data_IF_816806667602
#
_entry.id   IF_816806667602
#
_cell.length_a   1.000
_cell.length_b   1.000
_cell.length_c   1.000
_cell.angle_alpha   90.00
_cell.angle_beta   90.00
_cell.angle_gamma   90.00
#
_symmetry.space_group_name_H-M   'P 1'
#
loop_
_entity.id
_entity.type
_entity.pdbx_description
1 polymer ?
#
# COMPACT_ATOMS: atom_id res chain seq x y z
N UNK A 1 -19.92 18.38 -6.28
CA UNK A 1 -20.40 19.49 -6.98
C UNK A 1 -19.37 20.80 -6.24
N UNK A 2 -18.51 21.51 -6.29
CA UNK A 2 -18.00 22.61 -5.30
C UNK A 2 -18.96 24.00 -5.51
N UNK A 3 -18.99 24.25 -3.93
CA UNK A 3 -20.41 25.52 -4.32
C UNK A 3 -19.92 26.65 -5.18
N UNK A 4 -20.74 27.15 -5.56
CA UNK A 4 -19.96 28.39 -6.26
C UNK A 4 -19.28 29.22 -5.26
N UNK A 5 -18.36 29.78 -5.58
CA UNK A 5 -17.65 30.68 -4.89
C UNK A 5 -18.66 31.67 -5.36
N UNK A 6 -18.50 33.01 -4.08
CA UNK A 6 -19.14 34.23 -3.99
C UNK A 6 -18.25 35.13 -4.96
N UNK A 7 -17.04 35.26 -5.16
CA UNK A 7 -16.32 36.27 -5.77
C UNK A 7 -15.31 35.38 -7.05
N UNK A 8 -15.37 35.99 -7.62
CA UNK A 8 -13.95 35.42 -8.77
C UNK A 8 -12.55 35.73 -8.14
N UNK A 9 -11.87 34.64 -9.09
CA UNK A 9 -10.47 34.42 -8.72
C UNK A 9 -9.89 35.42 -8.80
N UNK A 10 -9.87 36.21 -10.26
CA UNK A 10 -9.22 37.37 -10.74
C UNK A 10 -9.80 38.14 -9.74
N UNK A 11 -10.34 38.58 -9.16
CA UNK A 11 -10.85 40.12 -8.47
C UNK A 11 -9.91 39.72 -7.04
N UNK A 12 -10.01 38.47 -6.48
CA UNK A 12 -8.70 37.99 -5.53
C UNK A 12 -7.35 38.44 -5.33
N UNK A 13 -7.14 38.03 -6.74
CA UNK A 13 -6.26 37.94 -7.26
C UNK A 13 -5.55 40.11 -7.55
N UNK A 14 -6.49 40.43 -7.88
CA UNK A 14 -6.02 41.74 -7.86
C UNK A 14 -6.00 42.41 -7.04
N UNK A 15 -7.10 42.39 -5.79
CA UNK A 15 -7.04 42.86 -4.60
C UNK A 15 -5.94 42.44 -3.82
N UNK A 16 -5.19 41.31 -3.87
CA UNK A 16 -4.52 40.78 -3.13
C UNK A 16 -2.86 41.42 -3.30
N UNK A 17 -3.21 41.73 -4.83
CA UNK A 17 -1.39 42.39 -5.42
C UNK A 17 -1.82 43.96 -4.79
N UNK A 18 -2.96 44.42 -5.07
CA UNK A 18 -3.07 45.90 -4.58
C UNK A 18 -2.78 45.90 -3.27
N UNK A 19 -3.00 45.00 -2.08
CA UNK A 19 -3.07 45.56 -0.48
C UNK A 19 -1.15 44.85 -0.46
N UNK A 20 -0.56 43.92 -1.43
CA UNK A 20 0.71 43.91 -1.01
C UNK A 20 1.07 45.23 -1.36
N UNK A 21 0.94 45.78 -2.31
CA UNK A 21 1.68 46.94 -2.77
C UNK A 21 1.77 48.01 -2.10
N UNK A 22 0.75 48.13 -1.57
CA UNK A 22 0.15 48.89 -0.58
C UNK A 22 0.74 49.39 0.86
N UNK A 23 1.20 47.68 1.28
CA UNK A 23 1.59 47.66 2.29
C UNK A 23 3.43 47.87 2.60
N UNK A 24 3.80 47.51 1.16
CA UNK A 24 5.70 47.99 1.01
C UNK A 24 5.76 49.48 1.35
N UNK A 25 4.58 50.52 1.55
CA UNK A 25 5.20 51.89 1.12
C UNK A 25 4.52 52.20 2.56
N UNK A 26 5.75 52.40 3.90
CA UNK A 26 5.13 52.60 4.98
C UNK A 26 4.33 53.56 5.48
N UNK A 27 3.87 55.05 4.44
CA UNK A 27 3.14 56.00 4.74
C UNK A 27 1.67 55.40 4.32
N UNK A 28 1.35 54.28 3.41
CA UNK A 28 -0.10 53.78 3.38
C UNK A 28 0.04 52.45 3.57
N UNK A 29 0.91 52.03 4.38
CA UNK A 29 0.27 50.50 5.32
C UNK A 29 -0.83 50.84 5.89
N UNK A 30 -0.81 51.68 6.83
CA UNK A 30 -2.19 52.13 7.98
C UNK A 30 -3.20 51.63 7.02
N UNK A 31 -4.38 50.93 7.48
CA UNK A 31 -5.83 50.75 6.96
C UNK A 31 -5.27 50.77 5.43
N UNK A 32 -4.34 50.30 4.80
CA UNK A 32 -4.11 49.43 3.21
C UNK A 32 -4.92 48.62 3.16
N UNK A 33 -5.71 47.53 3.74
CA UNK A 33 -6.27 46.67 3.47
C UNK A 33 -8.28 46.94 3.49
N UNK A 34 -8.71 48.00 4.51
CA UNK A 34 -9.40 48.77 4.58
C UNK A 34 -9.88 49.57 3.41
N UNK A 35 -8.98 50.66 3.06
CA UNK A 35 -9.21 51.15 1.69
C UNK A 35 -9.23 50.69 0.39
N UNK A 36 -8.51 49.25 0.44
CA UNK A 36 -8.79 48.76 -1.10
C UNK A 36 -9.96 47.83 -1.08
N UNK A 37 -10.32 47.56 0.21
CA UNK A 37 -11.68 46.83 0.24
C UNK A 37 -12.71 47.84 -0.05
N UNK A 38 -12.91 48.72 0.10
CA UNK A 38 -14.04 49.87 0.12
C UNK A 38 -13.20 50.34 -1.44
N UNK A 39 -12.15 49.83 -1.91
CA UNK A 39 -12.21 50.72 -3.45
C UNK A 39 -12.94 49.48 -4.37
N UNK A 40 -12.71 48.00 -4.14
CA UNK A 40 -13.42 47.26 -4.61
C UNK A 40 -14.54 46.60 -4.51
N UNK A 41 -14.95 47.13 -3.24
CA UNK A 41 -16.26 46.53 -2.92
C UNK A 41 -16.54 45.42 -2.40
N UNK A 42 -15.45 44.87 -1.57
CA UNK A 42 -15.23 43.47 -1.06
C UNK A 42 -15.54 43.91 0.10
N UNK A 43 -15.62 42.56 0.95
CA UNK A 43 -15.91 42.64 2.68
C UNK A 43 -14.48 42.59 3.16
N UNK A 44 -14.11 43.59 3.81
CA UNK A 44 -12.84 43.33 4.93
C UNK A 44 -12.09 42.64 5.61
N UNK A 45 -12.93 42.06 5.95
CA UNK A 45 -12.71 40.85 6.57
C UNK A 45 -11.94 39.45 5.52
N UNK A 46 -12.75 39.41 3.97
CA UNK A 46 -12.16 38.56 3.09
C UNK A 46 -10.84 38.83 2.56
N UNK A 47 -10.78 39.97 2.18
CA UNK A 47 -9.94 40.60 1.84
C UNK A 47 -8.41 39.88 3.00
N UNK A 48 -8.87 40.24 4.10
CA UNK A 48 -7.55 39.94 5.37
C UNK A 48 -7.60 38.97 5.11
N UNK A 49 -8.47 37.63 5.05
CA UNK A 49 -8.20 36.62 4.46
C UNK A 49 -7.07 35.91 4.27
N UNK A 50 -7.60 36.76 2.56
CA UNK A 50 -6.74 36.34 1.32
C UNK A 50 -5.17 36.89 1.47
N UNK A 51 -5.26 38.31 2.30
CA UNK A 51 -3.88 38.92 2.40
C UNK A 51 -2.68 38.09 3.43
N UNK A 52 -3.65 37.13 4.34
CA UNK A 52 -2.78 36.55 5.10
C UNK A 52 -2.33 34.66 4.64
N UNK A 53 -3.07 34.58 4.15
CA UNK A 53 -2.88 33.55 2.78
C UNK A 53 -1.63 33.82 2.00
N UNK A 54 -2.19 34.79 1.33
CA UNK A 54 -0.75 35.21 0.43
C UNK A 54 0.36 35.30 1.19
N UNK A 55 0.22 36.36 2.59
CA UNK A 55 1.89 36.00 3.36
C UNK A 55 2.23 35.10 4.07
N UNK A 56 1.63 34.36 4.15
CA UNK A 56 2.08 32.88 4.21
C UNK A 56 2.97 32.12 2.99
N UNK A 57 2.30 31.87 1.69
CA UNK A 57 2.05 31.31 0.44
C UNK A 57 3.73 32.63 -0.03
N UNK A 58 3.74 33.86 0.35
CA UNK A 58 5.16 34.61 0.09
C UNK A 58 6.07 34.29 1.49
N UNK A 59 6.38 33.73 2.23
CA UNK A 59 7.06 33.40 3.35
C UNK A 59 7.31 34.35 4.12
N UNK A 60 6.61 35.43 3.86
CA UNK A 60 6.76 36.31 5.49
C UNK A 60 5.89 35.91 6.63
N UNK A 61 5.13 35.05 6.74
CA UNK A 61 4.54 34.33 8.10
C UNK A 61 5.11 33.66 8.20
N UNK A 62 5.33 32.55 9.41
CA UNK A 62 5.42 31.05 9.24
C UNK A 62 4.62 30.17 9.33
N UNK A 63 3.94 29.41 7.96
CA UNK A 63 2.84 28.67 7.76
C UNK A 63 3.15 27.59 6.24
N UNK A 64 2.22 26.69 6.46
CA UNK A 64 2.49 25.92 5.24
C UNK A 64 1.51 26.79 4.09
N UNK A 65 2.23 26.66 3.44
CA UNK A 65 2.00 27.17 1.94
C UNK A 65 0.96 26.33 0.92
N UNK A 66 0.10 26.82 0.46
CA UNK A 66 -0.66 26.17 -0.80
C UNK A 66 -0.33 25.08 -1.42
N UNK A 67 0.92 25.06 -2.02
CA UNK A 67 1.58 24.29 -2.77
C UNK A 67 1.95 22.93 -2.09
N UNK A 68 2.69 23.36 -0.64
CA UNK A 68 3.16 22.32 0.13
C UNK A 68 1.74 21.29 0.61
N UNK A 69 0.66 22.27 1.13
CA UNK A 69 -0.67 21.02 1.27
C UNK A 69 -1.14 20.58 0.13
N UNK A 70 -1.08 21.07 -1.15
CA UNK A 70 -1.16 20.40 -2.20
C UNK A 70 0.06 18.87 -2.42
N UNK A 71 1.29 19.42 -2.37
CA UNK A 71 2.34 18.15 -2.49
C UNK A 71 1.51 17.17 -1.62
N UNK A 72 1.23 17.77 -0.10
CA UNK A 72 1.33 16.66 1.00
C UNK A 72 -0.09 15.67 0.54
N UNK A 73 -1.24 16.56 0.43
CA UNK A 73 -2.48 15.81 -0.69
C UNK A 73 -2.27 14.70 -1.44
N UNK A 74 -1.19 15.11 -2.05
CA UNK A 74 -0.75 14.23 -3.97
C UNK A 74 0.13 13.01 -2.80
N UNK A 75 1.01 12.97 -2.27
CA UNK A 75 1.80 12.41 -1.32
C UNK A 75 1.09 11.59 -0.62
N UNK A 76 0.30 11.89 0.22
CA UNK A 76 -0.55 11.15 0.64
C UNK A 76 -1.20 10.04 0.56
N UNK A 77 -2.22 10.38 -0.90
CA UNK A 77 -3.31 9.91 -2.23
C UNK A 77 -1.99 8.27 -2.55
N UNK A 78 -1.14 9.29 -2.68
CA UNK A 78 0.08 7.98 -3.76
C UNK A 78 0.34 7.19 -2.14
N UNK A 79 0.68 7.04 -1.35
CA UNK A 79 0.95 6.43 -0.02
C UNK A 79 -0.12 5.64 0.53
N UNK A 80 -1.42 6.20 0.14
CA UNK A 80 -2.40 5.58 0.39
C UNK A 80 -2.67 4.25 -0.72
N UNK A 81 -2.63 4.41 -2.09
CA UNK A 81 -1.83 3.25 -3.61
C UNK A 81 -1.52 2.73 -3.08
N UNK A 82 -0.35 3.13 -2.73
CA UNK A 82 0.99 2.02 -2.49
C UNK A 82 1.06 0.46 -1.19
N UNK A 83 0.32 1.24 -0.14
CA UNK A 83 0.04 0.96 0.57
C UNK A 83 -0.86 -0.79 0.05
N UNK A 84 -2.63 0.17 -0.41
CA UNK A 84 -3.25 -0.64 -0.68
C UNK A 84 -2.67 -2.14 -1.76
N UNK A 85 -1.38 -1.44 -2.65
CA UNK A 85 -0.51 -2.31 -3.54
C UNK A 85 0.12 -3.36 -3.02
N UNK A 86 0.92 -2.64 -1.60
CA UNK A 86 1.76 -3.85 -0.88
C UNK A 86 0.35 -5.08 -0.38
N UNK A 87 -0.50 -4.65 0.81
CA UNK A 87 -1.13 -5.04 1.44
C UNK A 87 -1.86 -6.67 0.05
N UNK A 88 -1.63 -6.25 -1.03
CA UNK A 88 -2.58 -7.12 -2.37
C UNK A 88 -1.17 -7.73 -2.53
N UNK A 89 0.21 -7.57 -2.34
CA UNK A 89 1.16 -8.74 -3.06
C UNK A 89 1.82 -9.19 -1.43
N UNK A 90 1.61 -8.42 -0.45
CA UNK A 90 1.52 -9.91 0.90
C UNK A 90 0.46 -10.39 0.78
N UNK A 91 -0.32 -10.43 0.94
CA UNK A 91 -1.81 -11.71 0.70
C UNK A 91 -1.12 -12.51 -0.92
N UNK A 92 -0.90 -11.95 -1.71
CA UNK A 92 -0.45 -12.71 -2.44
C UNK A 92 0.65 -13.68 -2.53
N UNK A 93 1.46 -13.02 -1.50
CA UNK A 93 2.85 -13.97 -1.72
C UNK A 93 2.74 -15.13 -0.28
N UNK A 94 1.45 -14.36 0.80
CA UNK A 94 1.08 -15.94 1.91
C UNK A 94 0.59 -16.66 1.25
N UNK A 95 -0.34 -16.27 0.61
CA UNK A 95 -1.34 -17.43 -0.66
C UNK A 95 -0.26 -18.73 -1.23
N UNK A 96 0.45 -18.06 -1.81
CA UNK A 96 1.86 -18.56 -2.67
C UNK A 96 2.54 -19.41 -1.96
N UNK A 97 2.86 -18.94 -0.92
CA UNK A 97 3.79 -19.46 0.56
C UNK A 97 2.85 -20.67 0.95
N UNK A 98 1.72 -20.79 1.34
CA UNK A 98 0.78 -21.71 2.11
C UNK A 98 0.28 -22.71 0.54
N UNK A 99 0.65 -22.24 -0.70
CA UNK A 99 0.39 -23.30 -2.18
C UNK A 99 1.63 -23.84 -1.79
N UNK A 100 2.75 -23.32 -1.94
CA UNK A 100 3.73 -24.39 -1.85
C UNK A 100 4.14 -25.35 -0.72
N UNK A 101 3.35 -24.77 0.22
CA UNK A 101 3.56 -25.74 1.53
C UNK A 101 3.06 -26.73 1.63
N UNK A 102 1.48 -26.69 1.22
CA UNK A 102 1.01 -27.59 0.91
C UNK A 102 0.95 -28.89 -0.44
N UNK A 103 1.70 -27.94 -1.28
CA UNK A 103 2.05 -29.04 -2.74
C UNK A 103 2.85 -29.77 -2.03
N UNK A 104 4.46 -29.33 -0.98
CA UNK A 104 5.41 -29.94 -0.51
C UNK A 104 4.68 -31.21 0.39
N UNK A 105 3.63 -31.27 1.36
CA UNK A 105 3.00 -32.21 2.41
C UNK A 105 2.58 -33.60 1.24
N UNK A 106 1.38 -32.87 0.14
CA UNK A 106 1.45 -34.02 -0.51
C UNK A 106 1.79 -34.78 -1.38
N UNK A 107 3.51 -34.35 -1.35
CA UNK A 107 4.31 -35.05 -2.25
C UNK A 107 5.24 -36.13 -1.03
N UNK A 108 5.48 -35.29 0.41
CA UNK A 108 5.87 -36.26 0.73
C UNK A 108 5.61 -37.15 1.53
N UNK A 109 3.87 -36.85 1.84
CA UNK A 109 3.07 -38.08 2.49
C UNK A 109 2.75 -39.22 1.24
N UNK A 110 2.56 -38.96 0.12
CA UNK A 110 2.49 -39.84 -0.77
C UNK A 110 4.12 -40.69 -1.22
N UNK A 111 5.27 -40.17 -1.24
CA UNK A 111 6.55 -40.47 -1.11
C UNK A 111 6.63 -41.35 0.08
N UNK A 112 6.37 -41.10 1.35
CA UNK A 112 6.42 -41.61 2.29
C UNK A 112 5.57 -43.07 2.32
N UNK A 113 4.65 -43.14 1.90
CA UNK A 113 3.73 -44.08 1.96
C UNK A 113 4.04 -45.19 0.52
N UNK A 114 4.58 -44.43 -0.46
CA UNK A 114 5.04 -45.67 -0.91
C UNK A 114 6.45 -46.01 -0.89
N UNK A 115 7.33 -45.84 -0.33
CA UNK A 115 8.62 -46.18 0.42
C UNK A 115 7.66 -47.20 1.16
N UNK A 116 6.86 -46.96 2.45
CA UNK A 116 6.35 -48.28 3.35
C UNK A 116 5.47 -49.26 2.35
N UNK A 117 4.80 -49.37 1.09
CA UNK A 117 4.47 -50.11 0.66
C UNK A 117 5.49 -50.80 -0.12
N UNK A 118 6.31 -50.15 -0.66
CA UNK A 118 7.13 -50.98 -1.27
C UNK A 118 8.05 -51.91 -0.39
N UNK A 119 9.07 -51.21 0.76
CA UNK A 119 9.14 -51.72 1.62
C UNK A 119 9.02 -53.50 2.71
N UNK A 120 7.44 -53.03 2.09
CA UNK A 120 5.96 -54.11 2.69
C UNK A 120 6.21 -55.16 1.94
N UNK A 121 6.36 -55.00 0.24
CA UNK A 121 6.18 -56.15 -0.43
C UNK A 121 7.39 -56.77 -0.85
N UNK A 122 8.47 -56.08 -0.60
CA UNK A 122 10.04 -56.57 -0.40
C UNK A 122 9.60 -57.63 0.43
N UNK A 123 9.76 -57.17 2.13
CA UNK A 123 9.10 -58.40 2.98
C UNK A 123 8.61 -59.35 2.96
N UNK A 124 7.48 -59.12 1.82
CA UNK A 124 6.55 -60.54 1.75
C UNK A 124 7.44 -61.10 0.09
N UNK A 125 8.08 -60.61 -0.14
CA UNK A 125 8.23 -61.66 -1.66
C UNK A 125 9.95 -61.96 -0.88
N UNK A 126 10.68 -61.58 0.24
CA UNK A 126 11.62 -62.27 0.97
C UNK A 126 10.99 -63.34 1.77
N UNK A 127 9.79 -63.49 2.49
CA UNK A 127 9.46 -64.12 3.51
C UNK A 127 8.83 -65.11 2.31
N UNK A 128 8.26 -65.32 1.16
CA UNK A 128 7.43 -66.04 0.21
C UNK A 128 8.53 -67.18 -0.25
N UNK A 129 9.58 -66.29 -0.51
CA UNK A 129 10.53 -66.94 -1.03
C UNK A 129 11.63 -68.28 -0.11
N UNK A 130 11.63 -67.64 1.46
CA UNK A 130 11.91 -68.54 2.49
C UNK A 130 11.07 -69.81 2.66
N UNK A 131 9.41 -69.06 2.98
CA UNK A 131 8.82 -70.58 3.36
C UNK A 131 8.58 -71.28 1.40
N UNK A 132 9.16 -70.97 0.57
CA UNK A 132 9.44 -71.97 -0.74
C UNK A 132 10.39 -72.61 -0.76
N UNK A 133 11.74 -72.22 0.10
CA UNK A 133 12.56 -72.88 0.28
C UNK A 133 12.54 -74.30 1.38
N UNK A 134 11.47 -73.59 2.39
CA UNK A 134 11.32 -74.60 3.34
C UNK A 134 10.72 -75.59 2.90
N UNK A 135 9.50 -75.59 2.32
CA UNK A 135 8.47 -76.38 1.30
C UNK A 135 9.48 -77.53 0.67
N UNK A 136 10.41 -76.41 -0.39
CA UNK A 136 10.91 -77.88 -0.90
C UNK A 136 12.31 -78.63 -0.17
N UNK A 137 12.67 -77.97 0.72
CA UNK A 137 13.37 -78.42 1.65
C UNK A 137 12.23 -80.39 2.22
N UNK A 138 11.54 -79.72 3.02
CA UNK A 138 10.65 -80.34 3.56
C UNK A 138 9.65 -81.18 2.44
N UNK A 139 9.75 -80.97 1.47
CA UNK A 139 8.86 -82.47 0.17
C UNK A 139 9.44 -83.01 -0.22
N UNK A 140 11.06 -83.07 -0.03
CA UNK A 140 12.33 -83.66 -0.67
C UNK A 140 11.86 -84.92 -0.57
N UNK A 141 11.98 -86.31 -0.97
CA UNK A 141 11.55 -87.01 -0.79
C UNK A 141 12.38 -87.63 -0.32
N UNK A 142 12.71 -89.02 0.61
CA UNK A 142 13.44 -89.92 0.74
C UNK A 142 13.44 -90.92 -0.15
N UNK A 143 14.15 -90.69 -1.18
CA UNK A 143 14.47 -91.39 -2.70
C UNK A 143 15.44 -92.27 -2.19
N UNK A 144 15.45 -93.14 -1.34
CA UNK A 144 15.90 -94.27 -1.95
C UNK A 144 17.10 -94.37 -2.70
N UNK A 145 18.01 -94.82 -1.97
CA UNK A 145 19.48 -95.77 -2.66
C UNK A 145 20.44 -95.96 -2.49
#
# INVERSE_FOLDING_TARGET
MGAPRKYPEKLKERATRMAIGARRDPATRAGAIARIADQLGVHREALRTWFAREEIDNGDRPGTTTDEAKRIAELERENRELRRANEILKTASAFSRQRSSTANCVTDSGLREYIRLSAAAASRTVVSAADRLVEACTRRPAATV
#
